data_IF_088038383330
#
_entry.id   IF_088038383330
#
_cell.length_a   1.000
_cell.length_b   1.000
_cell.length_c   1.000
_cell.angle_alpha   90.00
_cell.angle_beta   90.00
_cell.angle_gamma   90.00
#
_symmetry.space_group_name_H-M   'P 1'
#
loop_
_entity.id
_entity.type
_entity.pdbx_description
1 polymer ?
#
# COMPACT_ATOMS: atom_id res chain seq x y z
N UNK A 1 -11.52 -13.19 -12.69
CA UNK A 1 -11.38 -11.73 -11.32
C UNK A 1 -12.40 -11.93 -10.59
N UNK A 2 -12.26 -11.44 -9.46
CA UNK A 2 -12.68 -11.14 -8.28
C UNK A 2 -13.25 -9.77 -8.16
N UNK A 3 -14.39 -9.51 -7.94
CA UNK A 3 -14.91 -8.12 -7.41
C UNK A 3 -15.30 -8.23 -5.86
N UNK A 4 -15.07 -7.44 -4.95
CA UNK A 4 -15.26 -7.07 -3.85
C UNK A 4 -15.77 -5.80 -3.33
N UNK A 5 -17.00 -5.53 -3.01
CA UNK A 5 -17.78 -4.72 -2.32
C UNK A 5 -18.42 -3.78 -3.73
N UNK A 6 -17.60 -2.75 -3.64
CA UNK A 6 -17.56 -2.13 -5.04
C UNK A 6 -17.27 -2.65 -6.16
N UNK A 7 -15.92 -3.26 -6.32
CA UNK A 7 -15.99 -3.79 -7.14
C UNK A 7 -16.80 -5.01 -7.58
N UNK A 8 -17.65 -5.75 -7.19
CA UNK A 8 -18.97 -6.50 -7.22
C UNK A 8 -19.83 -5.87 -8.04
N UNK A 9 -20.31 -4.79 -7.28
CA UNK A 9 -21.14 -3.44 -7.72
C UNK A 9 -21.30 -3.41 -9.22
N UNK A 10 -19.74 -2.94 -9.56
CA UNK A 10 -19.41 -1.92 -10.97
C UNK A 10 -19.02 -3.92 -11.72
N UNK A 11 -18.59 -4.88 -11.46
CA UNK A 11 -19.03 -5.78 -12.20
C UNK A 11 -20.38 -6.09 -12.72
N UNK A 12 -21.24 -6.38 -11.78
CA UNK A 12 -22.86 -6.53 -11.93
C UNK A 12 -23.30 -5.48 -12.77
N UNK A 13 -23.03 -4.00 -12.73
CA UNK A 13 -23.15 -3.15 -13.40
C UNK A 13 -23.31 -3.52 -14.93
N UNK A 14 -21.71 -3.08 -15.08
CA UNK A 14 -21.39 -3.12 -16.65
C UNK A 14 -21.42 -4.41 -17.08
N UNK A 15 -21.79 -5.45 -16.82
CA UNK A 15 -22.21 -6.78 -17.45
C UNK A 15 -23.75 -6.94 -17.42
N UNK A 16 -24.49 -5.98 -17.21
CA UNK A 16 -26.19 -5.88 -16.91
C UNK A 16 -27.21 -6.04 -15.99
N UNK A 17 -26.18 -6.41 -14.85
CA UNK A 17 -27.19 -6.80 -13.46
C UNK A 17 -27.80 -5.02 -13.23
N UNK A 18 -28.08 -4.87 -12.02
CA UNK A 18 -29.05 -3.64 -11.65
C UNK A 18 -28.41 -3.65 -9.97
N UNK A 19 -27.74 -2.69 -9.44
CA UNK A 19 -27.26 -2.10 -8.19
C UNK A 19 -28.31 -1.17 -8.31
N UNK A 20 -28.66 -1.10 -6.73
CA UNK A 20 -29.61 -0.17 -6.29
C UNK A 20 -29.18 0.49 -5.07
N UNK A 21 -29.80 1.69 -4.41
CA UNK A 21 -29.56 2.64 -3.20
C UNK A 21 -30.52 1.90 -2.42
N UNK A 22 -30.80 1.17 -1.24
CA UNK A 22 -31.74 0.76 -0.11
C UNK A 22 -31.86 1.89 0.61
N UNK A 23 -33.10 2.19 1.58
CA UNK A 23 -33.00 3.15 2.76
C UNK A 23 -32.36 2.74 3.62
N UNK A 24 -31.32 1.40 4.04
CA UNK A 24 -30.81 1.00 4.87
C UNK A 24 -29.82 0.21 4.60
N UNK A 25 -28.01 0.39 4.77
CA UNK A 25 -27.04 -0.17 4.52
C UNK A 25 -26.80 -1.01 5.48
N UNK A 26 -26.33 -2.06 5.33
CA UNK A 26 -25.57 -3.08 5.71
C UNK A 26 -24.13 -2.71 6.28
N UNK A 27 -23.83 -2.97 7.57
CA UNK A 27 -22.18 -2.31 8.14
C UNK A 27 -22.26 -2.96 9.31
N UNK A 28 -20.90 -3.41 9.34
CA UNK A 28 -20.46 -4.90 10.42
C UNK A 28 -20.70 -5.55 10.52
N UNK A 29 -21.17 -7.41 11.40
CA UNK A 29 -20.77 -8.26 11.66
C UNK A 29 -22.15 -8.95 11.29
N UNK A 30 -22.70 -9.55 10.19
CA UNK A 30 -23.36 -9.87 9.49
C UNK A 30 -23.51 -11.12 8.89
N UNK A 31 -24.85 -12.35 9.52
CA UNK A 31 -24.59 -13.41 9.54
C UNK A 31 -25.17 -14.28 7.41
N UNK A 32 -24.39 -14.57 7.17
CA UNK A 32 -24.72 -15.02 5.97
C UNK A 32 -24.38 -16.67 5.22
N UNK A 33 -25.18 -17.02 4.62
CA UNK A 33 -25.70 -18.02 3.94
C UNK A 33 -25.23 -18.55 2.68
N UNK A 34 -24.07 -19.73 2.14
CA UNK A 34 -23.30 -20.06 1.20
C UNK A 34 -24.02 -20.95 0.69
N UNK A 35 -24.46 -21.23 -0.47
CA UNK A 35 -24.93 -22.18 -1.68
C UNK A 35 -23.61 -23.15 -1.39
N UNK A 36 -23.90 -24.58 -1.49
CA UNK A 36 -22.79 -25.85 -1.69
C UNK A 36 -22.01 -25.72 -2.74
N UNK A 37 -22.94 -24.93 -4.34
CA UNK A 37 -22.02 -25.06 -5.35
C UNK A 37 -21.03 -23.68 -5.72
N UNK A 38 -21.29 -23.06 -3.87
CA UNK A 38 -19.96 -21.90 -4.33
C UNK A 38 -18.69 -22.51 -4.54
N UNK A 39 -17.67 -21.88 -5.45
CA UNK A 39 -16.36 -22.43 -5.30
C UNK A 39 -15.49 -21.66 -4.81
N UNK A 40 -16.08 -20.60 -4.24
CA UNK A 40 -15.13 -20.01 -3.13
C UNK A 40 -15.45 -20.06 -2.28
N UNK A 41 -16.68 -20.86 -1.85
CA UNK A 41 -17.27 -21.06 -0.24
C UNK A 41 -16.74 -23.33 -0.43
N UNK A 42 -16.34 -23.50 -0.73
CA UNK A 42 -15.66 -24.54 -0.76
C UNK A 42 -15.15 -24.92 0.52
N UNK A 43 -15.41 -26.00 1.07
CA UNK A 43 -14.92 -26.76 2.41
C UNK A 43 -15.40 -25.54 3.50
N UNK A 44 -16.31 -24.94 3.24
CA UNK A 44 -16.38 -23.92 4.07
C UNK A 44 -17.98 -24.45 4.64
N UNK A 45 -18.19 -23.80 6.44
CA UNK A 45 -19.95 -24.40 7.07
C UNK A 45 -21.55 -23.15 5.54
N UNK A 46 -22.07 -23.64 5.23
CA UNK A 46 -23.13 -23.56 4.76
C UNK A 46 -23.69 -21.58 5.36
N UNK A 47 -23.36 -21.57 6.66
CA UNK A 47 -23.79 -20.68 7.47
C UNK A 47 -22.29 -20.10 7.97
N UNK A 48 -22.11 -18.70 7.97
CA UNK A 48 -21.42 -17.91 8.96
C UNK A 48 -21.18 -16.68 9.15
N UNK A 49 -20.40 -15.87 9.74
CA UNK A 49 -20.28 -14.36 9.59
C UNK A 49 -19.43 -13.94 8.76
N UNK A 50 -19.65 -12.65 7.88
CA UNK A 50 -18.44 -11.80 7.02
C UNK A 50 -19.20 -10.69 7.15
N UNK A 51 -18.42 -9.42 7.17
CA UNK A 51 -18.02 -7.90 7.70
C UNK A 51 -18.53 -7.09 6.21
N UNK A 52 -20.11 -6.56 6.65
CA UNK A 52 -20.48 -5.73 5.41
C UNK A 52 -19.65 -4.68 5.98
N UNK A 53 -20.10 -3.34 4.62
CA UNK A 53 -19.72 -2.15 4.61
C UNK A 53 -20.42 -1.36 3.53
N UNK A 54 -21.40 -1.17 3.12
CA UNK A 54 -22.10 -0.67 1.77
C UNK A 54 -23.22 -0.22 2.50
N UNK A 55 -23.78 0.22 1.54
CA UNK A 55 -25.28 1.47 1.11
C UNK A 55 -25.69 0.62 0.14
N UNK A 56 -25.46 1.10 -1.24
CA UNK A 56 -25.70 0.00 -2.01
C UNK A 56 -25.63 -1.48 -2.21
N UNK A 57 -26.58 -1.83 -3.15
CA UNK A 57 -26.30 -3.40 -3.06
C UNK A 57 -26.80 -3.93 -4.97
N UNK A 58 -26.26 -5.26 -4.81
CA UNK A 58 -26.75 -5.36 -5.94
C UNK A 58 -28.15 -5.91 -5.92
N UNK A 59 -28.98 -5.61 -6.78
CA UNK A 59 -30.41 -5.99 -6.80
C UNK A 59 -30.95 -6.79 -7.45
N UNK A 60 -30.11 -7.42 -8.93
CA UNK A 60 -30.17 -8.34 -10.05
C UNK A 60 -29.16 -8.59 -10.21
N UNK A 61 -28.46 -10.14 -10.54
CA UNK A 61 -27.40 -10.60 -11.10
C UNK A 61 -27.29 -10.22 -12.55
N UNK A 62 -26.38 -9.83 -12.90
CA UNK A 62 -25.87 -9.72 -14.17
C UNK A 62 -26.11 -11.40 -15.10
N UNK A 63 -26.62 -11.13 -16.05
CA UNK A 63 -27.27 -12.84 -17.10
C UNK A 63 -25.99 -13.67 -17.06
N UNK A 64 -26.30 -14.94 -17.16
CA UNK A 64 -25.18 -15.74 -16.84
C UNK A 64 -24.52 -16.35 -15.29
N UNK A 65 -24.64 -14.89 -14.36
CA UNK A 65 -24.41 -15.42 -12.82
C UNK A 65 -25.09 -15.78 -11.99
N UNK A 66 -24.83 -16.93 -11.17
CA UNK A 66 -25.18 -17.60 -10.26
C UNK A 66 -25.21 -16.71 -8.96
N UNK A 67 -26.11 -16.78 -8.21
CA UNK A 67 -26.58 -16.31 -6.64
C UNK A 67 -25.71 -17.24 -5.56
N UNK A 68 -24.87 -16.89 -4.98
CA UNK A 68 -24.30 -18.33 -4.39
C UNK A 68 -23.73 -18.10 -2.37
N UNK A 69 -24.68 -16.50 -2.22
CA UNK A 69 -24.52 -16.28 -0.95
C UNK A 69 -25.29 -15.01 -0.91
N UNK A 70 -26.15 -15.26 0.22
CA UNK A 70 -27.14 -14.05 0.63
C UNK A 70 -27.17 -13.94 2.73
N UNK A 71 -27.47 -12.69 2.72
CA UNK A 71 -28.02 -11.95 4.23
C UNK A 71 -29.08 -12.11 4.39
N UNK A 72 -29.80 -11.52 5.39
CA UNK A 72 -31.41 -10.80 5.62
C UNK A 72 -31.29 -10.36 4.86
N UNK A 73 -30.83 -9.04 4.65
CA UNK A 73 -30.39 -7.57 3.99
C UNK A 73 -30.25 -7.68 2.69
N UNK A 74 -29.38 -8.36 2.12
CA UNK A 74 -28.29 -8.10 1.13
C UNK A 74 -28.82 -10.02 0.13
N UNK A 75 -30.21 -9.86 -0.35
CA UNK A 75 -29.97 -11.38 -1.31
C UNK A 75 -29.33 -11.52 -2.21
N UNK A 76 -28.07 -10.74 -2.63
CA UNK A 76 -27.32 -11.31 -3.49
C UNK A 76 -25.94 -10.91 -2.77
N UNK A 77 -25.38 -11.45 -1.65
CA UNK A 77 -24.32 -11.06 -1.12
C UNK A 77 -22.89 -11.93 -2.31
N UNK A 78 -23.52 -12.64 -2.62
CA UNK A 78 -22.30 -13.10 -3.67
C UNK A 78 -23.05 -13.55 -5.16
N UNK A 79 -22.09 -14.05 -5.66
CA UNK A 79 -22.40 -14.37 -7.07
C UNK A 79 -21.31 -14.86 -7.93
N UNK A 80 -21.49 -16.07 -8.87
CA UNK A 80 -20.38 -16.34 -9.80
C UNK A 80 -21.10 -16.81 -11.19
N UNK A 81 -20.03 -16.41 -11.88
CA UNK A 81 -20.06 -17.03 -13.60
C UNK A 81 -18.62 -18.18 -13.62
N UNK A 82 -18.68 -19.01 -13.14
CA UNK A 82 -17.53 -19.87 -13.07
C UNK A 82 -16.86 -20.28 -14.78
N UNK A 83 -17.62 -19.94 -16.02
CA UNK A 83 -17.70 -20.21 -17.18
C UNK A 83 -16.71 -19.06 -17.42
N UNK A 84 -16.68 -17.74 -17.07
CA UNK A 84 -16.10 -16.64 -17.25
C UNK A 84 -14.77 -16.46 -16.62
N UNK A 85 -14.70 -17.13 -15.39
CA UNK A 85 -13.66 -16.92 -14.26
C UNK A 85 -14.60 -15.31 -13.48
N UNK A 86 -15.56 -15.27 -13.48
CA UNK A 86 -16.21 -14.04 -13.06
C UNK A 86 -16.61 -14.28 -11.28
N UNK A 87 -16.01 -13.68 -10.53
CA UNK A 87 -16.72 -14.00 -8.67
C UNK A 87 -17.03 -12.44 -8.41
N UNK A 88 -17.94 -12.09 -7.96
CA UNK A 88 -17.90 -10.99 -6.95
C UNK A 88 -19.07 -11.19 -5.60
N UNK A 89 -18.26 -10.97 -4.70
CA UNK A 89 -19.33 -10.74 -3.14
C UNK A 89 -19.18 -8.75 -2.92
N UNK A 90 -20.37 -9.24 -1.95
CA UNK A 90 -20.74 -7.84 -1.38
C UNK A 90 -19.84 -7.79 -0.48
N UNK A 91 -19.81 -8.68 0.45
CA UNK A 91 -19.14 -8.73 2.00
C UNK A 91 -17.39 -8.43 1.64
N UNK A 92 -16.72 -8.24 2.59
CA UNK A 92 -15.42 -7.81 2.70
C UNK A 92 -14.44 -9.45 2.99
N UNK A 93 -13.91 -10.25 2.56
CA UNK A 93 -13.10 -11.67 2.94
C UNK A 93 -11.84 -11.19 3.13
N UNK A 94 -11.23 -10.14 2.93
CA UNK A 94 -9.70 -9.74 3.41
C UNK A 94 -9.89 -9.35 4.76
N UNK A 95 -10.93 -8.72 5.59
CA UNK A 95 -10.35 -8.20 7.24
C UNK A 95 -10.40 -9.08 7.70
N UNK A 96 -10.27 -9.39 8.93
CA UNK A 96 -10.61 -10.26 9.94
C UNK A 96 -11.78 -10.34 10.72
N UNK A 97 -12.54 -9.87 10.28
CA UNK A 97 -13.70 -9.57 11.22
C UNK A 97 -14.54 -10.73 10.40
N UNK A 98 -14.46 -11.02 8.87
CA UNK A 98 -15.14 -11.92 7.98
C UNK A 98 -14.45 -13.16 8.74
N UNK A 99 -15.44 -14.28 8.77
CA UNK A 99 -14.53 -15.54 9.13
C UNK A 99 -14.66 -16.51 7.91
N UNK A 100 -13.50 -17.47 8.25
CA UNK A 100 -12.84 -18.05 7.16
C UNK A 100 -13.21 -17.07 6.07
N UNK A 101 -12.61 -15.90 5.44
CA UNK A 101 -12.07 -15.06 4.48
C UNK A 101 -11.02 -15.51 3.98
N UNK A 102 -10.13 -15.83 4.85
CA UNK A 102 -8.90 -16.25 4.19
C UNK A 102 -8.99 -17.59 3.50
N UNK A 103 -9.55 -18.47 3.89
CA UNK A 103 -9.63 -19.94 3.09
C UNK A 103 -10.96 -19.17 1.48
N UNK A 104 -11.59 -18.66 1.50
CA UNK A 104 -12.19 -18.16 0.27
C UNK A 104 -11.22 -17.44 -0.61
N UNK A 105 -10.36 -16.47 -0.21
CA UNK A 105 -9.44 -16.11 -0.94
C UNK A 105 -8.82 -17.03 -1.54
N UNK A 106 -8.54 -18.15 -0.49
CA UNK A 106 -7.46 -19.00 -0.99
C UNK A 106 -8.39 -19.55 -1.58
N UNK A 107 -9.31 -20.14 -1.58
CA UNK A 107 -10.11 -20.96 -2.71
C UNK A 107 -10.29 -20.36 -4.53
N UNK A 108 -10.58 -19.00 -3.93
CA UNK A 108 -10.06 -18.27 -5.28
C UNK A 108 -9.11 -18.18 -6.29
N UNK A 109 -7.82 -17.98 -5.58
CA UNK A 109 -6.18 -17.74 -5.85
C UNK A 109 -6.05 -19.09 -6.61
N UNK A 110 -6.10 -20.44 -5.45
CA UNK A 110 -5.65 -21.54 -6.13
C UNK A 110 -6.68 -22.27 -6.70
N UNK A 111 -8.21 -22.35 -6.18
CA UNK A 111 -8.61 -22.67 -6.87
C UNK A 111 -9.49 -22.48 -8.37
N UNK A 112 -9.46 -21.28 -8.26
CA UNK A 112 -9.86 -20.49 -9.80
C UNK A 112 -8.60 -19.85 -10.30
N UNK A 113 -7.86 -19.33 -10.00
CA UNK A 113 -6.74 -19.03 -10.83
C UNK A 113 -5.46 -19.73 -10.69
N UNK A 114 -5.56 -21.25 -10.39
CA UNK A 114 -4.44 -21.75 -10.43
C UNK A 114 -3.11 -21.48 -10.29
N UNK A 115 -3.31 -20.22 -9.68
CA UNK A 115 -2.03 -19.74 -8.88
C UNK A 115 -0.94 -21.06 -7.81
N UNK A 116 0.32 -21.51 -8.40
CA UNK A 116 1.04 -22.58 -8.04
C UNK A 116 1.44 -22.41 -5.99
N UNK A 117 1.57 -21.07 -5.80
CA UNK A 117 1.69 -20.82 -4.38
C UNK A 117 3.16 -20.88 -4.43
N UNK A 118 4.49 -20.89 -5.48
CA UNK A 118 5.93 -20.49 -5.15
C UNK A 118 6.63 -19.51 -4.92
N UNK A 119 5.72 -17.71 -4.82
CA UNK A 119 6.24 -17.14 -4.16
C UNK A 119 6.09 -16.82 -2.68
N UNK A 120 7.73 -17.20 -2.78
CA UNK A 120 8.22 -16.78 -0.79
C UNK A 120 8.78 -15.72 -0.58
N UNK A 121 9.11 -15.11 0.33
CA UNK A 121 9.50 -13.59 0.71
C UNK A 121 11.03 -13.68 0.50
N UNK A 122 11.72 -14.61 1.00
CA UNK A 122 12.84 -14.97 0.87
C UNK A 122 13.70 -15.09 -0.47
N UNK A 123 12.90 -15.88 -1.31
CA UNK A 123 13.17 -15.52 -2.79
C UNK A 123 13.29 -13.73 -3.52
N UNK A 124 12.01 -13.32 -2.53
CA UNK A 124 11.70 -11.98 -3.23
C UNK A 124 12.74 -10.72 -2.94
N UNK A 125 13.61 -11.32 -1.65
CA UNK A 125 14.14 -10.41 -0.71
C UNK A 125 15.79 -10.80 -1.91
N UNK A 126 15.90 -11.81 -1.97
CA UNK A 126 17.03 -11.73 -2.54
C UNK A 126 17.25 -11.46 -4.25
N UNK A 127 16.09 -11.77 -4.90
CA UNK A 127 15.94 -11.25 -6.38
C UNK A 127 16.26 -9.95 -6.14
N UNK A 128 15.50 -9.03 -5.60
CA UNK A 128 15.25 -7.39 -5.11
C UNK A 128 17.02 -7.30 -4.72
N UNK A 129 17.52 -7.74 -4.16
CA UNK A 129 18.88 -7.41 -3.85
C UNK A 129 19.90 -7.47 -5.07
N UNK A 130 19.97 -8.80 -5.85
CA UNK A 130 20.58 -9.68 -6.97
C UNK A 130 20.01 -8.37 -8.11
N UNK A 131 19.05 -7.64 -8.23
CA UNK A 131 17.78 -6.28 -8.78
C UNK A 131 19.14 -5.05 -8.87
N UNK A 132 18.96 -4.55 -7.62
CA UNK A 132 19.78 -3.61 -7.02
C UNK A 132 21.08 -3.52 -7.62
N UNK A 133 21.77 -4.38 -7.13
CA UNK A 133 23.22 -4.77 -7.55
C UNK A 133 23.38 -4.43 -8.87
N UNK A 134 22.56 -4.99 -10.31
CA UNK A 134 22.71 -5.02 -11.28
C UNK A 134 22.29 -3.59 -11.74
N UNK A 135 21.58 -2.66 -11.37
CA UNK A 135 20.83 -1.30 -11.65
C UNK A 135 21.69 -0.59 -10.91
N UNK A 136 22.62 -0.63 -10.31
CA UNK A 136 23.31 0.46 -9.32
C UNK A 136 24.66 0.36 -9.51
N UNK A 137 24.92 -1.11 -9.89
CA UNK A 137 26.66 -1.12 -10.14
C UNK A 137 27.77 -0.38 -9.01
N UNK A 138 28.63 0.32 -9.53
CA UNK A 138 28.81 1.23 -9.03
C UNK A 138 28.88 2.10 -8.65
N UNK A 139 27.65 2.81 -9.26
CA UNK A 139 27.14 4.22 -8.74
C UNK A 139 26.90 4.49 -7.00
N UNK A 140 26.62 5.76 -6.65
CA UNK A 140 26.46 6.14 -5.69
C UNK A 140 24.63 6.31 -5.38
N UNK A 141 23.99 5.75 -4.34
CA UNK A 141 22.37 5.95 -3.79
C UNK A 141 22.10 6.71 -3.12
N UNK A 142 21.55 8.04 -3.28
CA UNK A 142 21.34 8.74 -2.05
C UNK A 142 19.00 8.22 -1.65
N UNK A 143 18.94 8.54 -0.41
CA UNK A 143 17.87 7.73 -0.10
C UNK A 143 17.56 8.68 1.27
N UNK A 144 16.23 9.65 0.68
CA UNK A 144 15.60 9.90 2.14
C UNK A 144 14.48 9.12 2.88
N UNK A 145 15.34 8.78 4.15
CA UNK A 145 14.91 8.40 4.98
C UNK A 145 14.00 9.00 5.96
N UNK A 146 12.86 8.85 5.70
CA UNK A 146 11.44 9.38 6.57
C UNK A 146 11.29 8.79 8.07
N UNK A 147 12.08 7.55 8.79
CA UNK A 147 11.84 6.89 9.71
C UNK A 147 10.01 6.23 9.51
N UNK A 148 9.80 6.04 8.21
CA UNK A 148 8.81 5.41 8.44
C UNK A 148 9.04 3.62 7.74
N UNK A 149 8.07 2.75 8.23
CA UNK A 149 8.58 1.46 7.31
C UNK A 149 8.70 1.46 6.15
N UNK A 150 8.46 1.68 5.18
CA UNK A 150 8.59 1.94 3.61
C UNK A 150 9.64 2.38 3.26
N UNK A 151 10.31 3.43 4.00
CA UNK A 151 11.82 3.90 3.88
C UNK A 151 12.79 2.88 4.46
N UNK A 152 12.24 2.13 6.02
CA UNK A 152 13.50 1.70 6.37
C UNK A 152 13.64 0.62 5.44
N UNK A 153 12.45 -0.39 5.30
CA UNK A 153 12.70 -1.23 4.64
C UNK A 153 13.47 -1.39 3.29
N UNK A 154 13.11 -0.35 2.85
CA UNK A 154 13.68 0.32 1.23
C UNK A 154 15.97 0.73 1.67
N UNK A 155 16.07 1.14 2.64
CA UNK A 155 17.17 1.14 4.01
C UNK A 155 17.80 0.03 3.78
N UNK A 156 17.53 -1.20 4.50
CA UNK A 156 17.43 -1.84 5.09
C UNK A 156 18.16 -3.08 3.65
N UNK A 157 17.41 -2.83 2.42
CA UNK A 157 17.47 -4.23 1.24
C UNK A 157 18.81 -3.02 0.66
N UNK A 158 18.82 -2.13 0.36
CA UNK A 158 20.19 -1.37 -0.44
C UNK A 158 21.23 -1.54 0.62
N UNK A 159 20.75 -1.19 1.82
CA UNK A 159 22.24 -1.78 2.77
C UNK A 159 23.05 -3.30 2.42
N UNK A 160 21.99 -4.04 2.36
CA UNK A 160 22.32 -5.57 2.08
C UNK A 160 22.37 -5.24 0.50
N UNK A 161 22.07 -4.64 -0.58
CA UNK A 161 23.08 -4.85 -1.60
C UNK A 161 24.22 -4.01 -1.99
N UNK A 162 24.23 -2.72 -1.54
CA UNK A 162 25.45 -2.15 -2.36
C UNK A 162 25.93 -1.30 -0.73
N UNK A 163 25.45 -0.96 0.39
CA UNK A 163 26.19 -1.45 1.38
C UNK A 163 26.67 0.34 1.45
N UNK A 164 28.37 0.45 1.68
CA UNK A 164 28.52 2.31 1.67
C UNK A 164 28.37 2.60 0.54
N UNK A 165 27.90 2.54 -0.95
CA UNK A 165 27.56 3.12 -2.09
C UNK A 165 26.06 4.04 -1.50
N UNK A 166 25.11 3.38 -0.36
CA UNK A 166 24.04 3.88 -0.08
C UNK A 166 24.17 5.43 1.06
N UNK A 167 23.87 6.19 1.13
CA UNK A 167 23.94 7.44 1.51
C UNK A 167 22.14 7.65 2.17
N UNK A 168 22.48 7.41 3.56
CA UNK A 168 20.71 7.88 3.67
C UNK A 168 20.85 9.41 4.34
N UNK A 169 19.91 9.87 3.69
CA UNK A 169 19.45 11.92 4.79
C UNK A 169 17.72 11.49 5.50
N UNK A 170 18.39 11.41 6.84
CA UNK A 170 17.23 11.68 7.87
C UNK A 170 17.15 13.04 8.28
N UNK A 171 15.44 13.70 8.05
CA UNK A 171 15.87 15.19 8.12
C UNK A 171 14.70 15.08 9.40
N UNK A 172 15.43 15.77 10.49
CA UNK A 172 14.74 15.71 11.49
C UNK A 172 13.98 17.40 11.95
N UNK A 173 12.59 17.38 11.46
CA UNK A 173 11.89 18.15 11.54
C UNK A 173 11.30 18.54 12.72
N UNK A 174 11.14 18.34 13.82
CA UNK A 174 10.91 17.98 15.27
C UNK A 174 9.50 17.86 15.18
N UNK A 175 8.85 17.23 13.93
CA UNK A 175 7.25 16.77 14.50
C UNK A 175 7.67 15.69 14.22
N UNK A 176 8.44 14.79 14.55
CA UNK A 176 9.12 13.48 15.19
C UNK A 176 7.91 12.71 16.29
N UNK A 177 7.65 11.80 16.83
CA UNK A 177 7.30 11.38 17.78
C UNK A 177 8.58 10.97 18.60
N UNK A 178 8.37 10.87 19.84
CA UNK A 178 9.13 10.96 21.02
C UNK A 178 10.42 9.76 20.67
N UNK A 179 11.64 9.97 20.62
CA UNK A 179 12.99 9.45 20.58
C UNK A 179 12.93 8.64 19.20
N UNK A 180 11.57 9.40 18.38
CA UNK A 180 11.88 8.59 16.87
C UNK A 180 13.31 8.91 16.12
N UNK A 181 13.29 10.20 16.25
CA UNK A 181 14.67 10.32 15.36
C UNK A 181 15.93 9.83 15.99
N UNK A 182 16.26 9.31 17.61
CA UNK A 182 17.28 8.80 17.98
C UNK A 182 17.34 6.95 17.76
N UNK A 183 15.78 6.57 17.66
CA UNK A 183 15.82 5.27 17.27
C UNK A 183 16.32 4.97 16.24
N UNK A 184 15.79 5.54 14.89
CA UNK A 184 16.45 5.86 13.49
C UNK A 184 18.02 6.04 13.71
N UNK A 185 18.37 6.34 14.08
CA UNK A 185 19.68 6.99 14.22
C UNK A 185 20.50 5.30 14.53
N UNK A 186 20.04 4.91 16.09
CA UNK A 186 20.49 3.81 16.19
C UNK A 186 20.37 2.51 15.56
N UNK A 187 19.47 2.46 14.73
CA UNK A 187 19.27 1.63 13.58
C UNK A 187 20.76 1.75 12.56
N UNK A 188 20.16 2.82 12.01
CA UNK A 188 21.00 3.41 10.43
C UNK A 188 22.56 4.48 11.09
N UNK A 189 22.35 4.72 12.31
CA UNK A 189 23.62 5.58 12.03
C UNK A 189 25.31 5.00 12.04
N UNK A 190 26.01 5.27 12.90
CA UNK A 190 27.69 4.96 12.65
C UNK A 190 27.24 3.64 13.76
N UNK A 191 26.77 3.12 14.72
CA UNK A 191 27.32 2.12 15.59
C UNK A 191 25.78 1.43 15.38
N UNK A 192 24.69 1.70 14.31
CA UNK A 192 23.62 0.56 14.25
C UNK A 192 24.36 -0.85 13.61
N UNK A 193 22.84 -0.94 12.76
CA UNK A 193 22.94 -2.69 12.33
C UNK A 193 23.32 -2.56 10.44
N UNK A 194 23.72 -1.33 10.14
CA UNK A 194 23.77 -1.18 8.52
C UNK A 194 25.34 -0.56 8.77
N UNK A 195 26.08 -1.32 7.48
CA UNK A 195 26.94 -0.22 7.07
C UNK A 195 27.07 0.52 6.03
N UNK A 196 26.37 1.62 5.99
CA UNK A 196 26.16 2.63 5.15
C UNK A 196 26.92 4.09 5.52
N UNK A 197 26.34 5.06 4.70
CA UNK A 197 26.63 6.56 5.15
C UNK A 197 25.34 7.13 5.55
N UNK A 198 25.15 7.65 6.68
CA UNK A 198 23.86 8.22 7.54
C UNK A 198 24.18 9.65 7.78
N UNK A 199 23.32 10.37 7.40
CA UNK A 199 23.38 12.00 7.70
C UNK A 199 22.06 12.56 8.58
N UNK A 200 22.33 12.67 9.83
CA UNK A 200 20.96 13.20 10.59
C UNK A 200 21.04 14.55 10.28
N UNK A 201 20.07 15.30 9.86
CA UNK A 201 20.05 16.56 9.74
C UNK A 201 18.96 17.38 10.67
N UNK A 202 19.42 18.75 11.22
CA UNK A 202 18.10 18.74 12.85
C UNK A 202 17.83 20.34 11.75
N UNK A 203 16.87 20.03 11.55
CA UNK A 203 15.93 20.96 10.74
C UNK A 203 14.70 21.88 11.59
N UNK A 204 14.47 21.19 12.78
CA UNK A 204 13.36 21.38 13.49
C UNK A 204 13.41 23.47 13.35
N UNK A 205 13.87 24.15 14.10
CA UNK A 205 13.67 25.70 13.94
C UNK A 205 13.49 26.14 12.91
N UNK A 206 14.07 25.45 11.93
CA UNK A 206 13.30 26.00 10.21
C UNK A 206 12.19 25.82 10.11
N UNK A 207 11.82 24.12 9.92
CA UNK A 207 10.59 23.95 10.06
C UNK A 207 9.44 24.93 11.42
N UNK A 208 9.60 25.18 12.48
CA UNK A 208 8.86 25.76 13.97
C UNK A 208 8.55 27.23 12.99
N UNK A 209 9.67 27.76 12.51
CA UNK A 209 9.46 28.91 11.87
C UNK A 209 8.83 29.58 10.76
N UNK A 210 8.81 28.25 9.54
CA UNK A 210 7.67 27.93 8.59
C UNK A 210 6.19 27.92 9.37
N UNK A 211 5.54 27.56 10.01
CA UNK A 211 5.03 26.82 10.46
C UNK A 211 4.07 27.75 11.76
N UNK A 212 4.66 28.63 12.07
CA UNK A 212 4.22 29.30 13.04
C UNK A 212 2.92 29.97 12.20
N UNK A 213 2.02 30.05 13.50
CA UNK A 213 0.52 30.55 13.04
C UNK A 213 -0.36 30.06 11.76
N UNK A 214 0.26 29.18 11.26
CA UNK A 214 -0.02 28.21 9.55
C UNK A 214 -1.15 27.11 10.82
N UNK A 215 -2.76 27.65 10.93
CA UNK A 215 -3.47 26.62 11.32
C UNK A 215 -4.35 25.43 10.44
N UNK A 216 -4.22 26.15 9.29
CA UNK A 216 -4.94 24.96 7.91
C UNK A 216 -3.91 23.34 7.77
N UNK A 217 -4.52 22.50 7.94
CA UNK A 217 -3.69 21.50 7.68
C UNK A 217 -3.05 21.16 6.15
N UNK A 218 -3.52 21.82 5.50
CA UNK A 218 -2.98 21.39 4.00
C UNK A 218 -2.20 22.13 3.65
N UNK A 219 -2.22 23.68 4.31
CA UNK A 219 -1.11 24.65 4.09
C UNK A 219 0.24 24.22 4.73
N UNK A 220 0.18 23.25 5.89
CA UNK A 220 1.17 22.60 7.28
C UNK A 220 1.24 21.59 5.95
N UNK A 221 0.88 20.82 5.44
CA UNK A 221 1.45 19.96 4.71
C UNK A 221 2.02 20.27 3.35
N UNK A 222 2.11 20.99 3.12
CA UNK A 222 2.62 22.14 2.26
C UNK A 222 3.77 22.07 1.70
N UNK A 223 3.92 23.33 3.41
CA UNK A 223 4.87 23.74 3.84
C UNK A 223 6.16 22.72 4.62
N UNK A 224 5.51 21.82 5.08
CA UNK A 224 6.37 20.40 5.20
C UNK A 224 7.02 19.82 4.34
N UNK A 225 6.35 19.63 3.22
CA UNK A 225 6.80 19.11 1.92
C UNK A 225 7.70 19.34 1.30
N UNK A 226 7.37 20.87 0.61
CA UNK A 226 8.16 21.93 0.40
C UNK A 226 10.12 22.31 0.95
N UNK A 227 9.86 22.61 2.34
CA UNK A 227 10.74 22.07 3.38
C UNK A 227 11.80 21.70 3.06
N UNK A 228 11.00 19.87 3.36
CA UNK A 228 11.70 18.74 3.42
C UNK A 228 12.50 18.47 1.63
N UNK A 229 11.95 18.72 1.00
CA UNK A 229 12.71 19.15 -0.42
C UNK A 229 13.75 19.45 -0.79
N UNK A 230 14.01 21.11 0.05
CA UNK A 230 14.93 22.07 0.06
C UNK A 230 16.01 21.37 0.92
N UNK A 231 15.60 20.91 2.25
CA UNK A 231 16.70 20.25 3.02
C UNK A 231 17.46 19.47 2.51
N UNK A 232 16.27 18.40 1.91
CA UNK A 232 16.85 17.44 1.19
C UNK A 232 18.20 17.71 0.05
N UNK A 233 17.74 18.71 -0.86
CA UNK A 233 18.82 18.90 -1.80
C UNK A 233 19.96 19.70 -1.55
N UNK A 234 19.58 20.42 -0.47
CA UNK A 234 21.03 21.23 0.36
C UNK A 234 21.89 19.93 1.05
N UNK A 235 21.60 18.87 1.33
CA UNK A 235 22.68 17.88 1.56
C UNK A 235 23.10 16.86 0.51
N UNK A 236 22.13 16.46 -0.30
CA UNK A 236 22.46 16.64 -1.66
C UNK A 236 24.14 16.85 -2.25
N UNK A 237 23.74 18.42 -2.33
CA UNK A 237 24.82 19.19 -2.67
C UNK A 237 25.81 19.05 -1.87
N UNK A 238 25.87 18.93 -0.67
CA UNK A 238 26.75 18.61 0.13
C UNK A 238 27.77 16.90 0.12
N UNK A 239 26.97 16.06 -0.60
CA UNK A 239 27.48 14.82 -0.41
C UNK A 239 27.74 14.68 -1.42
N UNK A 240 27.76 15.95 -2.91
CA UNK A 240 28.52 15.36 -3.67
C UNK A 240 28.09 14.41 -5.21
N UNK A 241 28.21 14.21 -6.03
CA UNK A 241 28.07 13.58 -6.97
C UNK A 241 27.28 12.02 -6.16
N UNK A 242 26.16 12.37 -7.04
CA UNK A 242 25.09 11.09 -6.68
C UNK A 242 24.62 10.63 -8.19
N UNK A 243 24.53 9.26 -8.16
CA UNK A 243 23.96 8.62 -9.28
C UNK A 243 22.77 8.52 -9.22
N UNK A 244 21.81 7.94 -8.58
CA UNK A 244 20.89 7.45 -8.52
C UNK A 244 19.82 8.02 -6.69
N UNK A 245 18.31 8.32 -7.24
CA UNK A 245 17.59 8.66 -6.41
C UNK A 245 16.92 6.91 -5.83
N UNK A 246 17.07 6.64 -4.45
CA UNK A 246 16.04 5.85 -3.99
C UNK A 246 14.74 6.22 -3.57
N UNK A 247 13.74 5.67 -3.55
CA UNK A 247 12.55 6.23 -3.72
C UNK A 247 11.62 5.11 -2.88
N UNK A 248 10.93 4.41 -2.05
CA UNK A 248 9.96 3.84 -1.61
C UNK A 248 8.64 4.42 -1.61
N UNK A 249 7.91 3.72 -2.83
CA UNK A 249 6.42 4.47 -3.14
C UNK A 249 5.68 3.10 -3.48
N UNK A 250 5.03 3.22 -2.55
CA UNK A 250 3.47 1.70 -2.53
C UNK A 250 2.59 1.86 -3.92
N UNK A 251 2.35 1.10 -4.50
CA UNK A 251 1.36 1.30 -5.71
C UNK A 251 0.27 1.43 -5.39
N UNK A 252 -0.59 1.37 -4.23
CA UNK A 252 -1.99 2.11 -3.92
C UNK A 252 -2.01 3.52 -3.91
N UNK A 253 -0.53 4.32 -3.57
CA UNK A 253 -0.41 5.53 -3.60
C UNK A 253 -0.53 6.19 -4.89
N UNK A 254 0.42 5.01 -5.90
CA UNK A 254 0.10 5.61 -7.63
C UNK A 254 -0.95 6.25 -8.02
N UNK A 255 -2.02 4.30 -7.49
CA UNK A 255 -3.25 4.56 -7.96
C UNK A 255 -4.17 6.15 -7.67
N UNK A 256 -4.03 6.25 -6.29
CA UNK A 256 -4.70 7.21 -5.55
C UNK A 256 -4.53 8.54 -5.66
N UNK A 257 -2.96 8.81 -6.49
CA UNK A 257 -2.67 9.94 -6.78
C UNK A 257 -3.24 10.57 -8.51
N UNK A 258 -3.96 9.51 -8.41
CA UNK A 258 -4.01 9.46 -9.80
C UNK A 258 -3.59 10.00 -11.56
N UNK A 259 -2.31 9.26 -11.50
CA UNK A 259 -1.54 8.92 -11.98
C UNK A 259 -1.85 8.10 -13.65
N UNK A 260 -3.24 7.13 -13.64
CA UNK A 260 -4.06 6.49 -14.06
C UNK A 260 -5.29 6.87 -14.70
N UNK A 261 -5.97 7.79 -15.06
CA UNK A 261 -6.86 8.14 -15.84
C UNK A 261 -7.91 9.34 -15.24
N UNK A 262 -9.12 9.09 -15.40
CA UNK A 262 -10.28 10.51 -15.27
C UNK A 262 -10.71 10.24 -13.43
N UNK A 263 -9.85 9.82 -12.37
CA UNK A 263 -10.19 9.47 -11.46
C UNK A 263 -9.75 11.22 -10.60
N UNK A 264 -10.34 11.53 -9.70
CA UNK A 264 -10.08 12.56 -9.08
C UNK A 264 -8.58 12.27 -7.99
N UNK A 265 -7.88 13.37 -7.82
CA UNK A 265 -6.84 13.28 -7.23
C UNK A 265 -7.44 13.19 -5.58
N UNK A 266 -7.40 12.30 -4.47
CA UNK A 266 -7.98 12.20 -3.65
C UNK A 266 -6.73 12.43 -2.40
N UNK A 267 -5.76 11.99 -2.58
CA UNK A 267 -4.60 12.54 -1.72
C UNK A 267 -3.07 13.16 -2.86
N UNK A 268 -2.61 14.37 -2.34
CA UNK A 268 -1.36 14.27 -3.10
C UNK A 268 -0.14 13.43 -1.89
N UNK A 269 0.14 12.99 -2.79
CA UNK A 269 1.29 12.05 -1.61
C UNK A 269 2.97 12.24 -1.69
N UNK A 270 3.68 12.43 -1.13
CA UNK A 270 5.25 13.37 -1.02
C UNK A 270 5.92 12.69 -2.28
N UNK A 271 5.64 11.46 -2.74
CA UNK A 271 6.58 11.06 -3.72
C UNK A 271 6.36 11.23 -5.22
N UNK A 272 4.98 11.77 -5.58
CA UNK A 272 4.02 11.89 -6.76
C UNK A 272 4.78 13.16 -7.82
N UNK A 273 5.27 14.02 -6.73
CA UNK A 273 5.12 15.50 -7.15
C UNK A 273 6.22 16.06 -6.64
N UNK A 274 7.34 15.88 -6.27
CA UNK A 274 8.44 15.98 -5.82
C UNK A 274 9.92 15.64 -5.78
N UNK A 275 9.80 15.61 -7.10
CA UNK A 275 12.02 15.03 -7.47
C UNK A 275 12.40 16.72 -7.01
N UNK A 276 13.19 16.08 -6.27
CA UNK A 276 14.37 17.38 -6.39
C UNK A 276 14.73 18.16 -7.69
N UNK A 277 14.00 19.29 -8.35
CA UNK A 277 14.87 19.91 -9.50
C UNK A 277 15.98 19.98 -9.64
N UNK A 278 16.79 20.00 -8.73
CA UNK A 278 18.34 20.78 -9.08
C UNK A 278 19.19 19.60 -8.59
N UNK A 279 18.98 18.35 -8.92
CA UNK A 279 20.07 17.19 -8.61
C UNK A 279 19.58 16.39 -9.91
N UNK A 280 20.59 16.17 -10.50
CA UNK A 280 20.80 15.34 -12.01
C UNK A 280 20.94 13.79 -11.70
N UNK A 281 19.97 13.08 -11.46
CA UNK A 281 19.95 11.56 -10.75
C UNK A 281 19.93 10.48 -12.71
N UNK A 282 20.53 9.79 -12.62
CA UNK A 282 20.45 9.16 -13.98
C UNK A 282 19.47 8.05 -14.08
N UNK A 283 18.97 7.93 -12.88
CA UNK A 283 17.48 6.54 -12.77
C UNK A 283 17.13 7.00 -11.07
N UNK A 284 15.92 5.97 -10.96
CA UNK A 284 15.65 5.86 -9.50
C UNK A 284 15.22 4.54 -9.29
N UNK A 285 15.70 4.28 -8.12
CA UNK A 285 15.51 2.94 -7.12
C UNK A 285 14.45 2.41 -6.63
N UNK A 286 13.49 1.84 -7.17
CA UNK A 286 12.47 1.71 -6.39
C UNK A 286 11.92 0.18 -6.55
N UNK A 287 12.73 -0.42 -5.41
CA UNK A 287 12.37 -1.82 -5.21
C UNK A 287 11.78 -2.55 -4.58
N UNK A 288 10.44 -1.52 -3.95
CA UNK A 288 9.55 -1.55 -2.64
C UNK A 288 7.94 -0.97 -3.52
N UNK A 289 8.13 -1.43 -4.70
CA UNK A 289 6.52 -0.74 -5.34
C UNK A 289 5.42 -1.90 -5.29
N UNK A 290 5.74 -2.58 -4.28
CA UNK A 290 4.33 -3.82 -3.99
C UNK A 290 4.51 -4.02 -2.64
N UNK A 291 2.94 -3.36 -1.97
CA UNK A 291 2.32 -3.55 -0.78
C UNK A 291 2.44 -4.84 0.01
N UNK A 292 3.75 -5.40 0.57
CA UNK A 292 3.26 -6.51 1.14
C UNK A 292 3.80 -5.94 2.83
N UNK A 293 4.51 -4.89 2.92
CA UNK A 293 4.42 -4.00 4.72
C UNK A 293 3.11 -3.39 5.14
N UNK A 294 1.90 -3.04 4.57
CA UNK A 294 0.72 -2.85 5.07
C UNK A 294 0.20 -3.52 6.01
N UNK A 295 0.35 -4.96 5.47
CA UNK A 295 -0.24 -5.87 6.47
C UNK A 295 0.31 -6.20 8.05
N UNK A 296 1.46 -5.55 8.05
CA UNK A 296 1.84 -5.33 9.29
C UNK A 296 1.39 -4.06 10.45
N UNK A 297 1.09 -2.65 9.58
CA UNK A 297 0.84 -1.43 10.58
C UNK A 297 -0.90 -1.79 11.15
N UNK A 298 -1.71 -3.14 10.81
CA UNK A 298 -2.91 -2.71 11.44
C UNK A 298 -2.60 -3.63 12.19
N UNK A 299 -2.17 -4.73 12.52
CA UNK A 299 -1.45 -5.36 13.41
C UNK A 299 -1.17 -4.95 14.87
N UNK A 300 -0.45 -3.30 14.72
CA UNK A 300 0.17 -2.97 16.11
C UNK A 300 -0.35 -1.80 16.29
N UNK A 301 -1.60 -1.50 16.21
CA UNK A 301 -2.35 -0.28 16.73
C UNK A 301 -3.92 -0.68 16.95
N UNK A 302 -4.00 -2.26 17.35
CA UNK A 302 -5.32 -2.62 17.73
C UNK A 302 -4.80 -3.41 19.45
#
# INVERSE_FOLDING_TARGET
MLGICYGAQLMMHKLGGKVITPEVGEYGKTEITYSANGVMFKDLPSESVCWMSHFDRIAEAAPGFEVVAHTADCPIAATQNVEKKLYAVQFHPEVLHTKNGTQMIYNFVRGVCGCAGTWKMDSFVKNTIDEIREQVGDGKVLLALSGGVDSSVLAALLAKAIGKQLTCVFVDHGLLRKNEGDEVEGVFGKDGSFDINFVRVNAQERYYSKLAGVTEPERKRKIIGEEFIRVFEEEAKKIGKVDFLAQGTIYPDVVESGLGGESAVIKSHHNVGGLPEHVDFKDIVEPVSYTHLRAHETTLHL
#
